data_IF_768191458336
#
_entry.id   IF_768191458336
#
_cell.length_a   1.000
_cell.length_b   1.000
_cell.length_c   1.000
_cell.angle_alpha   90.00
_cell.angle_beta   90.00
_cell.angle_gamma   90.00
#
_symmetry.space_group_name_H-M   'P 1'
#
loop_
_entity.id
_entity.type
_entity.pdbx_description
1 polymer ?
#
# COMPACT_ATOMS: atom_id res chain seq x y z
N UNK A 1 12.44 14.73 -0.47
CA UNK A 1 13.12 13.54 -0.25
C UNK A 1 14.27 13.19 -0.71
N UNK A 2 14.16 12.77 -2.12
CA UNK A 2 15.82 12.27 -2.79
C UNK A 2 16.32 13.44 -3.18
N UNK A 3 16.00 14.61 -3.47
CA UNK A 3 16.72 15.85 -3.58
C UNK A 3 18.06 15.54 -5.17
N UNK A 4 19.02 16.21 -5.12
CA UNK A 4 20.02 15.74 -5.63
C UNK A 4 21.06 14.34 -5.16
N UNK A 5 20.73 13.64 -4.70
CA UNK A 5 20.86 12.09 -4.87
C UNK A 5 20.90 11.95 -5.95
N UNK A 6 21.85 10.44 -6.01
CA UNK A 6 21.58 9.14 -7.40
C UNK A 6 20.24 8.44 -6.36
N UNK A 7 19.76 8.10 -7.87
CA UNK A 7 19.39 6.57 -7.09
C UNK A 7 20.20 5.38 -7.15
N UNK A 8 21.40 5.56 -7.68
CA UNK A 8 22.23 4.64 -7.61
C UNK A 8 21.51 3.06 -8.00
N UNK A 9 22.10 1.46 -7.80
CA UNK A 9 21.24 0.45 -7.78
C UNK A 9 20.23 0.74 -6.81
N UNK A 10 19.05 0.11 -7.47
CA UNK A 10 17.35 0.45 -7.46
C UNK A 10 16.88 -0.90 -6.38
N UNK A 11 16.44 -0.90 -5.70
CA UNK A 11 15.07 -2.42 -5.91
C UNK A 11 13.76 -1.61 -5.52
N UNK A 12 13.06 -2.31 -6.14
CA UNK A 12 11.28 -2.52 -6.22
C UNK A 12 10.90 -3.66 -5.33
N UNK A 13 10.75 -3.48 -3.89
CA UNK A 13 10.40 -4.87 -3.58
C UNK A 13 9.32 -5.30 -3.58
N UNK A 14 8.53 -4.79 -3.86
CA UNK A 14 6.90 -5.47 -3.70
C UNK A 14 6.01 -4.64 -5.39
N UNK A 15 7.18 -4.97 -6.36
CA UNK A 15 6.73 -4.36 -7.99
C UNK A 15 4.97 -4.67 -8.75
N UNK A 16 4.51 -3.66 -9.21
CA UNK A 16 3.61 -3.68 -9.81
C UNK A 16 3.69 -2.81 -11.49
N UNK A 17 2.67 -2.78 -11.81
CA UNK A 17 2.46 -2.47 -13.21
C UNK A 17 3.15 -0.61 -13.04
N UNK A 18 2.52 0.24 -12.11
CA UNK A 18 3.06 1.43 -12.11
C UNK A 18 4.10 1.80 -11.43
N UNK A 19 5.12 1.10 -10.16
CA UNK A 19 5.81 1.50 -9.72
C UNK A 19 7.03 0.36 -10.70
N UNK A 20 6.94 -0.35 -11.34
CA UNK A 20 7.81 -0.33 -12.67
C UNK A 20 8.13 0.54 -13.48
N UNK A 21 7.61 0.75 -14.18
CA UNK A 21 7.11 2.01 -15.15
C UNK A 21 7.78 3.03 -14.28
N UNK A 22 7.74 3.37 -13.21
CA UNK A 22 8.10 4.68 -12.66
C UNK A 22 9.76 4.65 -12.61
N UNK A 23 9.80 3.34 -12.13
CA UNK A 23 11.76 3.05 -12.01
C UNK A 23 12.44 2.79 -12.63
N UNK A 24 11.85 2.13 -14.40
CA UNK A 24 12.42 1.94 -15.34
C UNK A 24 12.64 3.44 -15.98
N UNK A 25 12.16 4.47 -15.54
CA UNK A 25 12.57 5.80 -16.10
C UNK A 25 13.13 6.63 -15.22
N UNK A 26 13.29 6.14 -14.39
CA UNK A 26 14.63 6.96 -13.18
C UNK A 26 15.66 6.52 -13.76
N UNK A 27 16.80 7.80 -13.66
CA UNK A 27 18.36 7.22 -13.90
C UNK A 27 18.82 6.69 -12.55
N UNK A 28 19.16 5.07 -13.03
CA UNK A 28 19.50 4.36 -12.28
C UNK A 28 20.53 3.56 -13.00
N UNK A 29 21.71 2.93 -11.93
CA UNK A 29 22.82 1.91 -12.18
C UNK A 29 22.34 0.52 -13.22
N UNK A 30 21.07 0.02 -11.81
CA UNK A 30 20.55 -1.23 -12.30
C UNK A 30 19.28 -0.96 -11.23
N UNK A 31 18.43 -1.96 -12.10
CA UNK A 31 17.50 -2.06 -10.54
C UNK A 31 16.74 -3.85 -10.35
N UNK A 32 16.35 -4.29 -9.64
CA UNK A 32 15.77 -5.23 -9.72
C UNK A 32 14.10 -5.20 -9.16
N UNK A 33 13.16 -5.67 -9.40
CA UNK A 33 12.28 -5.70 -9.52
C UNK A 33 11.51 -7.10 -8.88
N UNK A 34 10.94 -6.70 -7.42
CA UNK A 34 10.44 -8.40 -6.89
C UNK A 34 8.75 -8.45 -7.10
N UNK A 35 8.06 -9.61 -7.48
CA UNK A 35 6.62 -9.69 -6.83
C UNK A 35 6.84 -10.93 -6.97
N UNK A 36 5.84 -11.54 -5.84
CA UNK A 36 4.99 -13.15 -5.53
C UNK A 36 4.18 -13.68 -6.58
N UNK A 37 3.95 -12.96 -7.47
CA UNK A 37 2.90 -13.27 -9.04
C UNK A 37 3.77 -13.08 -9.78
N UNK A 38 3.71 -14.19 -10.74
CA UNK A 38 3.65 -14.34 -12.29
C UNK A 38 3.07 -13.76 -13.24
N UNK A 39 1.99 -13.44 -13.03
CA UNK A 39 1.17 -12.53 -13.57
C UNK A 39 1.22 -11.33 -13.53
N UNK A 40 1.61 -10.85 -12.20
CA UNK A 40 2.03 -9.50 -12.12
C UNK A 40 3.56 -9.10 -12.67
N UNK A 41 4.71 -10.10 -12.49
CA UNK A 41 5.76 -10.04 -13.32
C UNK A 41 5.49 -9.75 -14.85
N UNK A 42 4.89 -10.85 -15.60
CA UNK A 42 4.42 -10.49 -16.72
C UNK A 42 3.93 -8.66 -17.39
N UNK A 43 2.83 -8.50 -16.39
CA UNK A 43 2.32 -7.52 -16.17
C UNK A 43 3.71 -5.91 -16.52
N UNK A 44 4.20 -6.23 -15.23
CA UNK A 44 5.35 -5.29 -15.01
C UNK A 44 6.55 -5.18 -15.82
N UNK A 45 6.81 -6.43 -16.34
CA UNK A 45 7.85 -6.50 -17.50
C UNK A 45 7.03 -5.90 -18.77
N UNK A 46 6.27 -6.24 -19.15
CA UNK A 46 5.25 -5.50 -20.44
C UNK A 46 5.51 -3.56 -20.05
N UNK A 47 5.30 -3.31 -18.65
CA UNK A 47 5.55 -1.10 -18.50
C UNK A 47 6.76 -1.21 -18.45
N UNK A 48 8.34 -1.89 -18.74
CA UNK A 48 9.17 -1.61 -18.71
C UNK A 48 10.10 -1.91 -19.98
N UNK A 49 9.18 -2.51 -21.12
CA UNK A 49 9.90 -3.41 -22.22
C UNK A 49 11.04 -2.66 -22.48
N UNK A 50 10.09 -1.21 -23.14
CA UNK A 50 11.43 -0.27 -23.85
C UNK A 50 12.83 0.15 -23.47
N UNK A 51 12.08 -0.04 -21.75
CA UNK A 51 13.58 0.68 -21.18
C UNK A 51 14.47 -0.27 -20.55
N UNK A 52 14.08 -2.08 -20.18
CA UNK A 52 14.50 -3.08 -19.66
C UNK A 52 15.98 -3.24 -20.42
N UNK A 53 16.83 -2.94 -19.73
CA UNK A 53 18.36 -2.87 -19.37
C UNK A 53 19.18 -4.41 -19.65
N UNK A 54 20.37 -5.01 -19.59
CA UNK A 54 20.88 -6.34 -19.85
C UNK A 54 20.93 -6.65 -18.39
N UNK A 55 21.38 -5.71 -17.44
CA UNK A 55 21.42 -5.36 -15.72
C UNK A 55 20.23 -5.47 -15.02
N UNK A 56 19.25 -5.26 -15.46
CA UNK A 56 17.92 -4.90 -15.09
C UNK A 56 17.19 -6.20 -14.76
N UNK A 57 16.42 -6.43 -13.93
CA UNK A 57 16.16 -7.79 -13.38
C UNK A 57 14.14 -7.65 -12.76
N UNK A 58 13.25 -8.73 -13.11
CA UNK A 58 11.86 -8.75 -13.03
C UNK A 58 12.23 -10.03 -12.05
N UNK A 59 12.01 -10.57 -10.72
CA UNK A 59 12.10 -11.76 -10.00
C UNK A 59 10.64 -12.16 -9.54
N UNK A 60 10.08 -13.44 -9.64
CA UNK A 60 8.95 -13.77 -8.88
C UNK A 60 9.56 -14.67 -7.77
N UNK A 61 8.98 -14.17 -6.90
CA UNK A 61 9.67 -14.29 -5.13
C UNK A 61 9.18 -14.35 -4.39
N UNK A 62 8.86 -14.74 -2.85
CA UNK A 62 8.16 -14.42 -2.12
C UNK A 62 9.42 -13.94 -1.16
N UNK A 63 8.78 -12.60 -0.01
CA UNK A 63 10.02 -11.65 0.91
C UNK A 63 10.35 -12.87 2.08
N UNK A 64 9.47 -14.04 2.19
CA UNK A 64 9.84 -15.40 3.21
C UNK A 64 10.87 -16.38 2.77
N UNK A 65 11.50 -16.18 1.68
CA UNK A 65 12.88 -17.03 1.02
C UNK A 65 13.66 -16.27 1.46
N UNK A 66 14.59 -17.21 2.43
CA UNK A 66 16.00 -16.67 2.93
C UNK A 66 16.76 -16.40 1.86
N UNK A 67 16.80 -16.83 0.91
CA UNK A 67 17.76 -17.22 -0.66
C UNK A 67 17.52 -15.68 -1.54
N UNK A 68 16.25 -15.17 -0.89
CA UNK A 68 16.21 -13.71 -2.27
C UNK A 68 17.39 -12.48 -1.97
N UNK A 69 17.90 -12.38 -2.84
CA UNK A 69 18.55 -11.54 -2.62
C UNK A 69 19.86 -11.66 -2.04
N UNK A 70 19.95 -13.13 -1.61
CA UNK A 70 20.96 -13.21 -0.97
C UNK A 70 22.41 -12.31 -0.89
N UNK A 71 23.02 -11.59 0.15
CA UNK A 71 24.11 -10.68 -0.08
C UNK A 71 24.20 -9.71 -1.51
N UNK A 72 23.19 -9.33 -1.91
CA UNK A 72 22.76 -8.18 -2.86
C UNK A 72 22.25 -7.15 -1.51
N UNK A 73 22.79 -5.89 -2.28
CA UNK A 73 22.31 -4.83 -1.60
C UNK A 73 22.08 -3.49 -2.58
N UNK A 74 21.19 -2.46 -2.12
CA UNK A 74 20.61 -1.35 -2.90
C UNK A 74 20.94 0.04 -2.41
N UNK A 75 21.17 0.90 -3.30
CA UNK A 75 21.53 2.38 -2.75
C UNK A 75 19.93 2.95 -2.54
N UNK A 76 19.12 2.67 -3.15
CA UNK A 76 17.61 2.88 -2.68
C UNK A 76 16.66 2.00 -3.38
N UNK A 77 15.62 1.68 -2.25
CA UNK A 77 14.68 0.53 -2.04
C UNK A 77 13.29 1.43 -2.07
N UNK A 78 12.39 0.94 -2.77
CA UNK A 78 11.04 1.05 -2.47
C UNK A 78 9.92 0.07 -1.59
N UNK A 79 9.36 0.16 -1.22
CA UNK A 79 7.99 -0.51 -0.68
C UNK A 79 6.74 0.30 -1.32
N UNK A 80 5.94 0.21 -1.99
CA UNK A 80 4.84 0.79 -3.11
C UNK A 80 3.81 -0.17 -2.89
N UNK A 81 3.27 0.63 -1.80
CA UNK A 81 1.97 -0.20 -1.28
C UNK A 81 2.31 -1.25 -0.67
N UNK A 82 3.65 -1.88 -0.97
CA UNK A 82 3.75 -2.97 -0.65
C UNK A 82 3.25 -4.25 1.31
N UNK A 83 3.61 -3.07 2.16
CA UNK A 83 2.88 -3.80 3.62
C UNK A 83 1.72 -3.68 3.58
N UNK A 84 0.65 -2.92 2.52
CA UNK A 84 -0.93 -3.92 2.86
C UNK A 84 -0.92 -5.10 1.99
N UNK A 85 0.10 -5.10 0.86
CA UNK A 85 -0.27 -6.07 -0.13
C UNK A 85 0.57 -7.51 0.44
N UNK A 86 1.43 -7.88 1.08
CA UNK A 86 2.01 -8.70 1.20
C UNK A 86 1.21 -9.60 1.86
N UNK A 87 -0.02 -9.00 2.48
CA UNK A 87 -1.11 -10.10 3.39
C UNK A 87 -1.83 -11.32 2.14
N UNK A 88 -1.54 -10.89 1.27
CA UNK A 88 -2.12 -11.51 -0.05
C UNK A 88 -1.30 -12.96 0.25
N UNK A 89 0.21 -12.66 0.27
CA UNK A 89 1.36 -13.54 -0.68
C UNK A 89 1.78 -14.64 0.84
N UNK A 90 2.11 -13.30 2.19
CA UNK A 90 2.58 -13.90 3.00
C UNK A 90 1.87 -13.23 4.47
N UNK A 91 0.44 -14.15 4.84
CA UNK A 91 -0.28 -13.54 5.32
C UNK A 91 0.56 -13.48 7.03
N UNK A 92 0.15 -12.63 7.83
CA UNK A 92 1.03 -12.13 9.12
C UNK A 92 2.15 -11.86 9.33
N UNK A 93 2.96 -11.46 8.30
CA UNK A 93 4.45 -11.48 8.15
C UNK A 93 5.17 -10.00 8.15
N UNK A 94 3.80 -8.89 8.12
CA UNK A 94 4.14 -7.70 7.98
C UNK A 94 5.28 -6.89 8.77
N UNK A 95 5.11 -7.10 9.91
CA UNK A 95 6.26 -7.48 11.04
C UNK A 95 7.23 -7.29 10.74
N UNK A 96 7.65 -8.47 9.71
CA UNK A 96 9.15 -8.90 9.84
C UNK A 96 9.18 -8.68 8.40
N UNK A 97 8.95 -7.68 7.46
CA UNK A 97 9.34 -7.09 6.29
C UNK A 97 10.51 -6.57 6.20
N UNK A 98 10.78 -5.10 7.83
CA UNK A 98 11.47 -3.82 7.54
C UNK A 98 12.91 -5.26 7.83
N UNK A 99 12.79 -5.78 8.91
CA UNK A 99 13.82 -6.66 9.50
C UNK A 99 14.69 -7.14 8.57
N UNK A 100 13.61 -8.17 7.48
CA UNK A 100 14.21 -8.75 6.78
C UNK A 100 14.40 -7.77 5.30
N UNK A 101 14.59 -6.98 4.69
CA UNK A 101 14.74 -6.11 4.35
C UNK A 101 16.11 -5.42 4.42
N UNK A 102 16.14 -5.21 5.64
CA UNK A 102 17.52 -4.41 6.62
C UNK A 102 18.61 -4.62 5.56
N UNK A 103 18.86 -5.76 5.30
CA UNK A 103 20.46 -5.82 4.97
C UNK A 103 20.66 -5.46 3.20
N UNK A 104 19.75 -5.18 2.49
CA UNK A 104 19.69 -5.01 1.59
C UNK A 104 19.22 -3.52 1.17
N UNK A 105 19.32 -2.99 2.57
CA UNK A 105 19.25 -1.28 2.23
C UNK A 105 20.56 -0.84 2.80
N UNK A 106 21.18 -0.10 1.59
CA UNK A 106 22.82 0.73 1.85
C UNK A 106 22.45 2.12 2.03
N UNK A 107 21.59 3.04 1.15
CA UNK A 107 21.36 4.21 1.32
C UNK A 107 20.17 4.33 1.58
N UNK A 108 18.80 4.51 0.78
CA UNK A 108 17.41 5.12 0.69
C UNK A 108 16.60 4.10 0.67
N UNK A 109 15.77 4.21 1.98
CA UNK A 109 13.91 3.33 2.00
C UNK A 109 13.60 4.15 2.02
N UNK A 110 12.10 4.29 0.93
CA UNK A 110 11.29 5.20 0.50
C UNK A 110 10.06 3.68 0.84
N UNK A 111 8.99 4.00 1.52
CA UNK A 111 7.46 3.44 1.76
C UNK A 111 6.58 4.45 1.92
N UNK A 112 5.68 3.79 0.59
CA UNK A 112 4.70 4.76 0.42
C UNK A 112 3.58 3.36 0.95
N UNK A 113 2.82 4.26 1.33
CA UNK A 113 1.67 3.34 2.34
C UNK A 113 -0.26 4.24 1.71
N UNK A 114 -0.80 3.69 2.43
CA UNK A 114 -2.49 4.32 2.44
C UNK A 114 -2.64 4.40 4.48
N UNK A 115 -3.15 5.37 4.95
CA UNK A 115 -3.83 5.26 6.36
C UNK A 115 -5.18 4.52 5.86
N UNK A 116 -4.92 3.75 7.22
CA UNK A 116 -6.24 2.88 7.25
C UNK A 116 -8.01 3.57 6.95
N UNK A 117 -8.87 3.43 6.45
CA UNK A 117 -10.29 4.13 5.88
C UNK A 117 -11.09 3.54 6.09
N UNK A 118 -10.71 2.19 6.14
CA UNK A 118 -12.24 1.24 6.22
C UNK A 118 -12.66 1.07 7.68
N UNK A 119 -11.92 0.93 8.67
CA UNK A 119 -12.19 1.29 10.08
C UNK A 119 -12.62 1.58 10.86
N UNK A 120 -12.10 3.28 10.16
CA UNK A 120 -11.99 4.71 11.07
C UNK A 120 -13.77 5.02 10.48
N UNK A 121 -14.29 5.90 11.75
CA UNK A 121 -15.71 6.49 11.35
C UNK A 121 -15.61 8.11 10.46
N UNK A 122 -15.49 8.05 9.08
CA UNK A 122 -15.30 8.99 8.57
C UNK A 122 -16.49 10.20 9.01
N UNK A 123 -15.78 11.58 8.92
CA UNK A 123 -16.70 12.30 9.39
C UNK A 123 -17.41 13.30 7.86
N UNK A 124 -17.44 12.61 6.66
CA UNK A 124 -17.61 13.61 5.75
C UNK A 124 -18.57 12.63 4.67
N UNK A 125 -19.45 12.95 4.21
CA UNK A 125 -20.29 12.29 3.16
C UNK A 125 -19.58 11.10 2.05
N UNK A 126 -18.53 11.78 1.69
CA UNK A 126 -17.68 11.23 0.63
C UNK A 126 -16.57 10.12 1.27
N UNK A 127 -16.33 10.86 2.66
CA UNK A 127 -15.35 9.60 3.61
C UNK A 127 -16.67 8.30 3.50
N UNK A 128 -17.82 8.71 3.73
CA UNK A 128 -18.85 7.45 4.23
C UNK A 128 -19.07 6.61 3.04
N UNK A 129 -19.11 6.85 1.89
CA UNK A 129 -19.29 5.91 0.54
C UNK A 129 -18.16 5.48 0.12
N UNK A 130 -16.81 5.95 0.63
CA UNK A 130 -15.27 5.51 0.30
C UNK A 130 -14.96 4.64 1.36
N UNK A 131 -16.04 4.30 2.71
CA UNK A 131 -15.39 3.43 3.91
C UNK A 131 -16.43 2.29 3.05
N UNK A 132 -17.77 2.43 2.59
CA UNK A 132 -18.58 1.66 2.35
C UNK A 132 -18.30 0.57 1.27
N UNK A 133 -17.78 1.04 0.07
CA UNK A 133 -16.79 0.81 -0.94
C UNK A 133 -15.85 -0.43 0.25
N UNK A 134 -15.33 0.15 1.01
CA UNK A 134 -14.39 -0.86 1.10
C UNK A 134 -14.56 -1.93 1.91
N UNK A 135 -15.86 -1.69 2.56
CA UNK A 135 -16.50 -2.51 3.63
C UNK A 135 -17.07 -3.90 2.67
N UNK A 136 -17.75 -3.47 1.38
CA UNK A 136 -18.38 -4.05 0.67
C UNK A 136 -17.46 -4.80 -0.14
N UNK A 137 -16.02 -4.68 -0.39
CA UNK A 137 -15.02 -5.28 -0.97
C UNK A 137 -13.95 -6.45 0.11
N UNK A 138 -14.38 -5.68 1.27
CA UNK A 138 -13.63 -6.86 2.08
C UNK A 138 -14.64 -8.02 2.41
N UNK A 139 -15.98 -7.61 2.45
CA UNK A 139 -16.97 -8.51 2.74
C UNK A 139 -17.17 -9.35 1.68
N UNK A 140 -16.97 -8.99 0.44
CA UNK A 140 -17.15 -10.08 -1.06
C UNK A 140 -15.55 -11.07 -0.98
N UNK A 141 -14.67 -10.35 -0.54
CA UNK A 141 -13.51 -10.83 -0.41
C UNK A 141 -13.35 -12.43 0.57
N UNK A 142 -14.05 -11.73 1.74
CA UNK A 142 -14.37 -13.10 2.74
C UNK A 142 -14.89 -14.41 2.49
N UNK A 143 -16.17 -13.41 2.24
CA UNK A 143 -17.02 -14.14 1.52
C UNK A 143 -16.47 -15.49 0.31
N UNK A 144 -15.64 -14.70 -1.21
CA UNK A 144 -15.39 -15.50 -1.57
C UNK A 144 -14.30 -16.48 -1.45
N UNK A 145 -13.47 -16.42 -0.05
CA UNK A 145 -12.59 -17.17 0.44
C UNK A 145 -11.35 -16.27 0.29
N UNK A 146 -11.21 -14.91 -0.24
CA UNK A 146 -10.34 -14.14 -0.39
C UNK A 146 -9.41 -13.64 0.86
N UNK A 147 -8.80 -12.60 0.64
CA UNK A 147 -8.04 -12.24 1.82
C UNK A 147 -8.14 -10.47 1.76
N UNK A 148 -8.60 -9.86 2.14
CA UNK A 148 -9.01 -8.41 2.14
C UNK A 148 -7.17 -8.13 2.43
N UNK A 149 -6.98 -6.79 1.68
CA UNK A 149 -5.32 -6.16 1.85
C UNK A 149 -5.83 -5.19 3.36
N UNK A 150 -4.37 -4.92 4.58
CA UNK A 150 -4.78 -4.17 5.45
C UNK A 150 -3.99 -2.93 5.06
N UNK A 151 -4.21 -1.73 5.45
CA UNK A 151 -3.82 -0.94 5.63
C UNK A 151 -3.02 -0.55 6.54
N UNK A 152 -1.90 -0.27 7.05
CA UNK A 152 -1.32 0.02 8.29
C UNK A 152 -0.81 1.85 8.26
N UNK A 153 -1.58 2.07 9.48
CA UNK A 153 -1.44 3.27 9.58
C UNK A 153 0.56 3.79 9.84
N UNK A 154 0.43 5.17 9.16
CA UNK A 154 2.41 5.74 9.18
C UNK A 154 2.82 5.63 10.70
N UNK A 155 2.09 5.30 11.62
CA UNK A 155 2.29 5.88 13.37
C UNK A 155 3.38 3.88 13.02
N UNK A 156 2.30 3.47 13.08
CA UNK A 156 2.91 1.46 13.22
C UNK A 156 4.02 1.65 12.02
N UNK A 157 4.02 2.04 11.39
CA UNK A 157 5.51 2.20 10.25
C UNK A 157 6.29 2.29 10.62
N UNK A 158 6.15 3.71 11.11
CA UNK A 158 7.62 4.30 11.86
C UNK A 158 8.09 3.39 13.22
N UNK A 159 7.38 3.10 13.91
CA UNK A 159 7.67 2.24 15.42
C UNK A 159 8.46 0.79 14.28
N UNK A 160 7.77 0.03 13.35
CA UNK A 160 8.63 -1.08 12.68
C UNK A 160 10.05 -0.48 12.35
N UNK A 161 10.35 0.67 11.54
CA UNK A 161 11.55 1.14 11.23
C UNK A 161 12.21 1.33 12.13
N UNK A 162 12.02 1.85 13.33
CA UNK A 162 12.65 2.12 14.31
C UNK A 162 13.16 0.43 15.21
N UNK A 163 12.51 -0.47 14.89
CA UNK A 163 12.88 -1.69 15.61
C UNK A 163 13.47 -2.31 14.46
N UNK A 164 13.59 -2.41 13.56
CA UNK A 164 14.67 -2.82 12.07
C UNK A 164 15.48 -2.06 11.79
N UNK A 165 16.40 -1.06 12.67
CA UNK A 165 17.53 -0.55 12.80
C UNK A 165 17.50 0.68 11.76
N UNK A 166 16.11 1.48 11.04
CA UNK A 166 15.80 2.63 10.54
C UNK A 166 16.29 3.84 11.28
N UNK A 167 16.82 4.92 10.52
CA UNK A 167 16.25 6.21 11.15
C UNK A 167 15.10 7.16 9.90
N UNK A 168 14.20 7.32 10.61
CA UNK A 168 13.42 7.98 9.63
C UNK A 168 13.93 9.44 8.94
N UNK A 169 13.47 9.99 8.04
CA UNK A 169 14.50 11.59 7.24
C UNK A 169 13.25 11.92 7.21
N UNK A 170 12.12 11.90 6.56
CA UNK A 170 11.13 12.60 6.20
C UNK A 170 9.86 11.63 6.14
N UNK A 171 8.65 12.17 6.84
CA UNK A 171 7.58 11.74 6.25
C UNK A 171 6.17 12.98 5.78
N UNK A 172 5.91 12.51 4.46
CA UNK A 172 4.78 13.45 4.13
C UNK A 172 3.69 12.47 3.92
N UNK A 173 2.52 13.31 3.99
CA UNK A 173 1.16 12.77 3.78
C UNK A 173 0.24 13.49 2.65
N UNK A 174 -0.30 13.00 1.60
CA UNK A 174 -1.10 13.02 0.60
C UNK A 174 -2.33 12.97 0.33
N UNK A 175 -3.21 14.10 0.79
CA UNK A 175 -4.86 13.79 0.74
C UNK A 175 -4.82 13.01 -0.54
N UNK A 176 -5.96 11.66 -0.25
CA UNK A 176 -6.37 11.76 -2.05
C UNK A 176 -8.00 11.61 -2.17
N UNK A 177 -8.01 11.66 -3.10
CA UNK A 177 -9.61 12.33 -3.91
C UNK A 177 -9.92 10.94 -4.77
N UNK A 178 -10.65 10.16 -4.59
CA UNK A 178 -10.53 8.97 -5.11
C UNK A 178 -11.70 9.48 -6.22
N UNK A 179 -11.49 8.92 -7.37
CA UNK A 179 -12.05 9.04 -9.05
C UNK A 179 -13.04 7.74 -9.07
N UNK A 180 -13.56 7.70 -10.59
CA UNK A 180 -14.48 6.73 -11.14
C UNK A 180 -13.52 4.84 -11.12
N UNK A 181 -12.29 5.64 -11.87
CA UNK A 181 -11.63 4.10 -11.80
C UNK A 181 -11.38 3.68 -10.23
N UNK A 182 -11.31 3.74 -9.51
CA UNK A 182 -11.53 3.91 -8.00
C UNK A 182 -12.61 2.86 -7.50
N UNK A 183 -13.70 3.55 -7.92
CA UNK A 183 -15.31 2.64 -7.60
C UNK A 183 -15.44 2.20 -8.56
N UNK A 184 -15.16 1.97 -9.48
CA UNK A 184 -15.01 0.65 -10.47
C UNK A 184 -14.18 -0.32 -10.49
N UNK A 185 -12.84 -0.11 -10.22
CA UNK A 185 -11.83 -1.13 -9.73
C UNK A 185 -12.16 -1.71 -8.60
N UNK A 186 -12.89 -1.15 -7.47
CA UNK A 186 -13.05 -1.48 -6.07
C UNK A 186 -14.62 -2.91 -6.25
N UNK A 187 -15.37 -2.38 -6.92
CA UNK A 187 -16.75 -2.80 -6.70
C UNK A 187 -16.11 -4.10 -8.09
N UNK A 188 -15.83 -4.08 -9.25
CA UNK A 188 -15.43 -5.04 -9.95
C UNK A 188 -14.68 -6.54 -9.22
N UNK A 189 -14.43 -6.19 -8.27
CA UNK A 189 -13.48 -7.34 -7.42
C UNK A 189 -14.43 -8.03 -6.78
N UNK A 190 -15.21 -7.12 -6.07
CA UNK A 190 -16.90 -7.83 -5.44
C UNK A 190 -17.22 -8.55 -6.26
N UNK A 191 -17.32 -8.11 -7.92
CA UNK A 191 -18.20 -9.16 -8.60
C UNK A 191 -17.63 -10.36 -8.57
N UNK A 192 -16.46 -10.59 -8.82
CA UNK A 192 -15.63 -11.55 -9.25
C UNK A 192 -15.37 -12.47 -8.19
N UNK A 193 -15.62 -12.06 -6.90
CA UNK A 193 -16.11 -13.22 -5.97
C UNK A 193 -17.71 -13.80 -5.97
N UNK A 194 -18.34 -13.38 -6.00
CA UNK A 194 -19.65 -13.55 -6.33
C UNK A 194 -19.64 -15.26 -6.93
N UNK A 195 -19.23 -15.45 -7.62
CA UNK A 195 -19.15 -16.91 -8.90
C UNK A 195 -18.32 -18.32 -7.75
N UNK A 196 -17.76 -17.02 -6.87
CA UNK A 196 -17.21 -18.00 -5.99
C UNK A 196 -18.65 -18.79 -4.58
N UNK A 197 -19.44 -18.15 -4.40
CA UNK A 197 -20.52 -18.36 -3.39
C UNK A 197 -21.57 -19.34 -3.99
N UNK A 198 -21.74 -20.63 -3.18
CA UNK A 198 -22.98 -21.16 -3.00
C UNK A 198 -23.98 -21.06 -2.82
N UNK A 199 -24.07 -19.89 -2.45
CA UNK A 199 -25.81 -19.29 -1.93
C UNK A 199 -26.25 -18.08 -3.34
N UNK A 200 -27.01 -18.75 -3.94
CA UNK A 200 -27.46 -18.00 -5.14
C UNK A 200 -28.48 -16.49 -5.04
N UNK A 201 -29.09 -16.96 -3.51
CA UNK A 201 -29.50 -15.46 -3.21
C UNK A 201 -28.62 -14.34 -2.50
N UNK A 202 -27.78 -14.73 -1.37
CA UNK A 202 -26.98 -14.37 -0.89
C UNK A 202 -25.94 -13.54 -2.13
N UNK A 203 -25.60 -14.05 -3.24
CA UNK A 203 -25.18 -13.61 -4.30
C UNK A 203 -25.93 -12.52 -5.02
N UNK A 204 -26.84 -12.90 -4.94
CA UNK A 204 -27.99 -11.74 -5.77
C UNK A 204 -27.78 -10.49 -5.03
N UNK A 205 -28.42 -10.41 -3.83
CA UNK A 205 -28.30 -9.48 -2.87
C UNK A 205 -27.06 -8.60 -2.62
N UNK A 206 -25.91 -9.61 -2.99
CA UNK A 206 -24.75 -9.03 -3.10
C UNK A 206 -24.18 -7.86 -4.31
N UNK A 207 -24.69 -8.34 -5.54
CA UNK A 207 -24.85 -7.77 -6.61
C UNK A 207 -25.37 -6.63 -6.89
N UNK A 208 -26.97 -6.81 -6.14
CA UNK A 208 -27.76 -5.69 -5.95
C UNK A 208 -27.38 -4.10 -5.30
N UNK A 209 -26.55 -4.71 -3.95
CA UNK A 209 -26.06 -4.09 -3.11
C UNK A 209 -24.53 -3.22 -4.02
N UNK A 210 -24.11 -3.69 -4.84
CA UNK A 210 -22.48 -3.67 -5.17
C UNK A 210 -23.44 -2.40 -6.43
N UNK A 211 -24.21 -2.47 -7.03
CA UNK A 211 -25.01 -1.75 -8.35
C UNK A 211 -25.52 -0.45 -7.41
N UNK A 212 -26.18 -0.47 -6.18
CA UNK A 212 -26.62 0.68 -5.30
C UNK A 212 -25.22 1.57 -5.34
N UNK A 213 -24.59 0.77 -4.71
CA UNK A 213 -22.86 1.57 -4.30
C UNK A 213 -22.31 2.10 -5.39
N UNK A 214 -22.46 1.58 -6.70
CA UNK A 214 -21.76 1.89 -7.64
C UNK A 214 -23.00 3.00 -8.37
N UNK A 215 -23.96 3.73 -8.28
CA UNK A 215 -25.08 4.69 -8.36
C UNK A 215 -24.85 5.55 -7.62
N UNK A 216 -24.83 5.50 -6.40
CA UNK A 216 -24.57 6.18 -5.16
C UNK A 216 -22.71 7.46 -5.65
N UNK A 217 -22.03 6.65 -5.74
CA UNK A 217 -20.23 7.11 -5.49
C UNK A 217 -20.25 7.50 -7.11
N UNK A 218 -20.91 7.38 -8.22
CA UNK A 218 -20.31 7.82 -9.31
C UNK A 218 -20.43 9.13 -9.86
N UNK A 219 -21.48 9.96 -8.73
CA UNK A 219 -21.74 11.18 -9.30
C UNK A 219 -20.56 11.86 -8.56
N UNK A 220 -20.15 11.60 -7.18
CA UNK A 220 -19.18 12.02 -6.47
C UNK A 220 -18.07 11.98 -7.02
N UNK A 221 -18.07 11.02 -7.06
CA UNK A 221 -16.31 10.34 -8.10
C UNK A 221 -15.98 11.25 -9.78
N UNK A 222 -17.21 11.56 -9.94
CA UNK A 222 -17.19 12.31 -11.51
C UNK A 222 -16.78 13.88 -10.93
N UNK A 223 -17.38 14.28 -10.06
CA UNK A 223 -17.71 15.42 -9.92
C UNK A 223 -15.91 15.94 -9.82
N UNK A 224 -15.56 17.33 -10.06
CA UNK A 224 -14.44 17.77 -10.20
C UNK A 224 -13.78 18.10 -8.68
N UNK A 225 -14.61 17.90 -7.48
CA UNK A 225 -13.68 17.34 -5.93
C UNK A 225 -13.49 15.85 -5.81
N UNK A 226 -14.00 14.91 -6.60
CA UNK A 226 -13.61 13.42 -6.43
C UNK A 226 -14.48 13.21 -5.00
N UNK A 227 -14.07 12.05 -4.77
CA UNK A 227 -14.58 11.40 -3.30
C UNK A 227 -13.20 11.88 -2.34
N UNK A 228 -13.38 12.57 -1.57
CA UNK A 228 -12.14 13.35 -0.44
C UNK A 228 -12.47 12.28 0.58
N UNK A 229 -11.39 11.25 1.03
CA UNK A 229 -11.18 10.09 2.01
C UNK A 229 -9.48 10.26 2.28
N UNK A 230 -9.44 10.01 3.99
CA UNK A 230 -8.13 9.57 3.80
C UNK A 230 -6.55 10.16 3.41
N UNK A 231 -5.24 9.84 3.25
CA UNK A 231 -4.43 10.07 3.13
C UNK A 231 -3.02 8.85 2.88
N UNK A 232 -2.55 9.14 1.88
CA UNK A 232 -1.16 8.31 1.99
C UNK A 232 -0.19 8.67 2.16
N UNK A 233 0.67 8.32 2.62
CA UNK A 233 1.97 8.55 3.18
C UNK A 233 2.94 8.08 1.95
N UNK A 234 4.35 8.91 2.35
CA UNK A 234 5.52 8.45 1.72
C UNK A 234 6.33 8.93 2.72
N UNK A 235 7.13 7.72 3.09
CA UNK A 235 8.05 7.77 4.77
C UNK A 235 9.34 7.54 3.92
N UNK A 236 10.78 8.40 3.61
CA UNK A 236 11.89 8.14 3.77
C UNK A 236 12.87 7.94 5.32
N UNK A 237 13.31 6.92 4.42
CA UNK A 237 14.36 6.54 5.67
C UNK A 237 15.72 5.76 5.17
N UNK A 238 16.75 5.82 6.58
CA UNK A 238 17.98 5.18 5.94
C UNK A 238 18.33 4.33 7.42
N UNK A 239 19.10 3.20 6.78
CA UNK A 239 19.74 2.41 7.49
C UNK A 239 20.35 3.20 9.00
N UNK A 240 20.80 2.99 10.43
CA UNK A 240 21.35 2.82 11.23
C UNK A 240 23.09 2.40 11.10
N UNK A 241 23.94 2.78 10.82
CA UNK A 241 25.15 2.26 11.70
C UNK A 241 24.97 0.96 12.41
N UNK A 242 26.11 -0.13 11.94
CA UNK A 242 25.88 -1.08 13.18
C UNK A 242 26.86 -0.93 14.32
N UNK A 243 26.14 -0.19 15.22
CA UNK A 243 26.55 0.65 16.35
C UNK A 243 25.83 1.30 17.13
N UNK A 244 24.76 1.98 16.71
CA UNK A 244 23.52 3.10 16.69
C UNK A 244 22.76 2.25 17.23
N UNK A 245 22.64 2.32 18.30
CA UNK A 245 21.19 1.63 19.15
C UNK A 245 20.09 3.06 18.43
N UNK A 246 19.08 2.33 18.34
CA UNK A 246 18.05 3.20 17.86
C UNK A 246 17.68 4.28 19.13
N UNK A 247 17.39 5.37 18.97
CA UNK A 247 17.57 6.54 20.25
C UNK A 247 15.34 6.28 20.01
N UNK A 248 15.10 6.22 21.37
CA UNK A 248 13.48 6.41 21.75
C UNK A 248 13.29 7.08 20.92
N UNK A 249 12.14 6.73 19.74
CA UNK A 249 11.24 7.57 19.36
C UNK A 249 10.94 8.85 19.94
N UNK A 250 10.92 9.93 19.14
CA UNK A 250 10.06 11.32 19.98
C UNK A 250 9.35 10.99 20.10
N UNK A 251 8.76 10.91 21.46
CA UNK A 251 7.36 10.90 21.79
C UNK A 251 6.08 11.32 21.74
N UNK A 252 6.81 12.49 20.88
CA UNK A 252 5.41 12.98 19.68
C UNK A 252 5.83 13.46 19.08
N UNK A 253 5.35 12.83 17.75
CA UNK A 253 5.07 13.26 16.61
C UNK A 253 4.09 13.77 16.89
N UNK A 254 3.61 14.80 16.79
CA UNK A 254 1.82 15.21 16.70
C UNK A 254 1.20 14.94 15.24
N UNK A 255 0.04 13.81 15.94
CA UNK A 255 -0.93 13.11 15.16
C UNK A 255 -1.65 14.22 15.21
N UNK A 256 -2.25 15.16 13.83
CA UNK A 256 -3.22 15.67 14.28
C UNK A 256 -4.52 15.14 14.15
N UNK A 257 -5.03 14.09 14.93
CA UNK A 257 -6.34 14.01 14.87
C UNK A 257 -7.52 14.95 15.30
N UNK A 258 -8.46 14.64 14.21
CA UNK A 258 -9.63 15.36 14.28
C UNK A 258 -10.50 15.39 15.93
N UNK A 259 -10.67 16.06 16.20
CA UNK A 259 -11.60 16.40 17.85
C UNK A 259 -12.48 14.89 17.56
N UNK A 260 -12.56 14.15 18.63
CA UNK A 260 -13.34 13.35 18.98
C UNK A 260 -14.97 14.02 18.98
N UNK A 261 -15.36 12.93 18.49
CA UNK A 261 -17.22 13.54 18.33
C UNK A 261 -17.83 13.85 20.03
N UNK A 262 -17.97 14.77 20.12
CA UNK A 262 -18.77 14.87 21.28
C UNK A 262 -19.76 14.81 21.38
N UNK A 263 -19.70 13.27 22.78
CA UNK A 263 -21.60 12.84 22.85
C UNK A 263 -22.22 14.16 23.15
N UNK A 264 -23.43 14.04 22.22
CA UNK A 264 -24.85 14.48 22.46
C UNK A 264 -25.72 14.20 23.78
N UNK A 265 -25.40 15.29 25.00
CA UNK A 265 -25.93 15.22 25.80
C UNK A 265 -27.42 14.55 26.03
N UNK A 266 -28.23 13.55 26.36
CA UNK A 266 -28.95 13.12 26.82
C UNK A 266 -30.43 14.39 27.22
N UNK A 267 -31.27 14.36 25.89
CA UNK A 267 -32.31 15.44 26.32
C UNK A 267 -33.12 14.85 27.58
N UNK A 268 -33.49 15.52 27.80
CA UNK A 268 -34.37 14.94 29.49
C UNK A 268 -36.09 14.90 28.90
#
# INVERSE_FOLDING_TARGET
MQGSLPWGSFLDAGTGYNSLRWVSSLDTERWAAVTASAGMARTARKAAAERLRSQDRVLVANWTSPELLYGECFDTVLLDYFIGAIEGFAPYWQEQVLTRLRPHVKGRLYIVGTEPYVLDAPATEEGRIVQAIGRLRDACLLLGNGRPYREYPASWVLRQLGTAGFRVREVRRFPIRYRERFVNSQLEMCLKQLDQLNDPALAQALRDRIEAQRAEALPYARSEQGLACGADYVIAAEPLDPGHHALPLPQHVPVDHPPAPQEAAPSG
#
